data_IF_954445555043
#
_entry.id   IF_954445555043
#
_cell.length_a   1.000
_cell.length_b   1.000
_cell.length_c   1.000
_cell.angle_alpha   90.00
_cell.angle_beta   90.00
_cell.angle_gamma   90.00
#
_symmetry.space_group_name_H-M   'P 1'
#
loop_
_entity.id
_entity.type
_entity.pdbx_description
1 polymer ?
#
# COMPACT_ATOMS: atom_id res chain seq x y z
N UNK A 1 -0.96 -35.40 5.42
CA UNK A 1 -0.85 -36.99 5.34
C UNK A 1 0.29 -37.55 5.03
N UNK A 2 0.91 -37.63 5.73
CA UNK A 2 2.34 -38.00 5.66
C UNK A 2 2.51 -39.35 5.27
N UNK A 3 3.12 -39.41 3.74
CA UNK A 3 3.58 -41.09 3.53
C UNK A 3 5.03 -41.16 3.14
N UNK A 4 5.57 -41.84 4.01
CA UNK A 4 6.78 -41.91 4.35
C UNK A 4 7.41 -43.46 2.80
N UNK A 5 7.74 -43.69 2.22
CA UNK A 5 8.60 -44.14 1.43
C UNK A 5 10.01 -44.83 1.53
N UNK A 6 10.12 -46.05 1.94
CA UNK A 6 11.20 -46.39 3.02
C UNK A 6 11.80 -47.74 1.11
N UNK A 7 12.73 -47.51 0.19
CA UNK A 7 13.33 -48.42 -0.56
C UNK A 7 14.36 -49.12 0.19
N UNK A 8 14.16 -50.84 0.37
CA UNK A 8 15.13 -51.42 1.22
C UNK A 8 16.32 -51.63 -0.16
N UNK A 9 17.56 -50.88 0.00
CA UNK A 9 18.88 -51.14 -0.47
C UNK A 9 19.71 -51.70 0.13
N UNK A 10 19.60 -53.30 0.52
CA UNK A 10 21.12 -53.59 0.80
C UNK A 10 22.86 -52.55 0.76
N UNK A 11 23.14 -52.78 1.93
CA UNK A 11 24.26 -51.86 1.90
C UNK A 11 24.93 -50.49 1.12
N UNK A 12 24.51 -49.35 1.74
CA UNK A 12 25.76 -48.33 2.11
C UNK A 12 25.03 -46.99 2.79
N UNK A 13 25.74 -45.90 2.82
CA UNK A 13 25.21 -44.89 3.95
C UNK A 13 24.02 -44.07 3.56
N UNK A 14 22.81 -44.64 4.98
CA UNK A 14 21.45 -44.20 4.29
C UNK A 14 21.70 -42.97 4.86
N UNK A 15 21.79 -41.76 3.66
CA UNK A 15 21.35 -40.66 4.31
C UNK A 15 19.69 -40.20 3.31
N UNK A 16 18.66 -40.49 4.41
CA UNK A 16 17.23 -40.17 4.40
C UNK A 16 17.14 -38.47 4.01
N UNK A 17 16.91 -38.21 2.62
CA UNK A 17 16.38 -36.89 2.30
C UNK A 17 15.35 -36.85 2.38
N UNK A 18 14.79 -36.30 3.21
CA UNK A 18 13.80 -35.45 3.58
C UNK A 18 13.35 -34.67 2.47
N UNK A 19 12.22 -35.47 0.90
CA UNK A 19 11.84 -34.89 0.52
C UNK A 19 10.28 -33.95 0.77
N UNK A 20 10.48 -32.57 1.73
CA UNK A 20 9.12 -32.09 1.86
C UNK A 20 8.71 -31.67 0.68
N UNK A 21 7.71 -32.25 0.14
CA UNK A 21 7.21 -31.72 -0.87
C UNK A 21 6.08 -30.50 -0.14
N UNK A 22 6.66 -29.26 -0.07
CA UNK A 22 6.09 -27.90 -0.01
C UNK A 22 5.07 -27.19 -0.71
N UNK A 23 3.75 -27.35 -0.10
CA UNK A 23 2.69 -26.84 -0.83
C UNK A 23 2.91 -25.69 -1.47
N UNK A 24 2.53 -25.24 -2.58
CA UNK A 24 2.98 -23.75 -3.07
C UNK A 24 2.28 -22.79 -2.56
N UNK A 25 2.94 -22.07 -1.61
CA UNK A 25 2.03 -21.03 -0.98
C UNK A 25 1.48 -20.10 -1.84
N UNK A 26 0.29 -19.80 -1.77
CA UNK A 26 -0.48 -18.80 -3.10
C UNK A 26 0.13 -17.09 -2.92
N UNK A 27 0.04 -16.54 -3.36
CA UNK A 27 0.36 -15.19 -3.34
C UNK A 27 -0.81 -14.75 -2.34
N UNK A 28 -0.42 -13.54 -1.55
CA UNK A 28 -1.53 -12.92 -0.76
C UNK A 28 -2.36 -12.37 -1.81
N UNK A 29 -3.98 -12.27 -1.42
CA UNK A 29 -4.95 -11.80 -2.36
C UNK A 29 -4.79 -10.07 -1.93
N UNK A 30 -3.94 -9.23 -2.96
CA UNK A 30 -4.39 -7.84 -2.79
C UNK A 30 -5.29 -7.03 -3.86
N UNK A 31 -5.50 -5.43 -3.21
CA UNK A 31 -6.40 -4.75 -3.50
C UNK A 31 -5.38 -3.43 -3.76
N UNK A 32 -6.47 -2.22 -4.41
CA UNK A 32 -5.05 -1.16 -4.31
C UNK A 32 -6.11 0.26 -3.62
N UNK A 33 -5.58 0.77 -3.39
CA UNK A 33 -6.14 2.33 -2.34
C UNK A 33 -5.50 3.32 -3.45
N UNK A 34 -5.97 3.95 -4.13
CA UNK A 34 -5.59 4.58 -5.10
C UNK A 34 -5.88 6.42 -4.62
N UNK A 35 -5.44 7.35 -4.19
CA UNK A 35 -5.61 8.54 -4.28
C UNK A 35 -5.33 9.56 -5.10
N UNK A 36 -6.21 10.11 -5.58
CA UNK A 36 -6.27 11.17 -6.44
C UNK A 36 -6.49 12.59 -5.97
N UNK A 37 -5.46 13.19 -6.24
CA UNK A 37 -4.98 14.37 -5.35
C UNK A 37 -5.31 16.31 -6.34
N UNK A 38 -5.29 16.95 -5.63
CA UNK A 38 -5.39 18.62 -6.33
C UNK A 38 -5.13 19.22 -5.70
N UNK A 39 -5.07 20.70 -5.79
CA UNK A 39 -4.37 21.70 -4.84
C UNK A 39 -5.24 22.62 -5.57
N UNK A 40 -6.29 23.07 -4.74
CA UNK A 40 -7.02 24.37 -4.91
C UNK A 40 -8.03 24.04 -6.14
N UNK A 41 -8.49 23.14 -6.15
CA UNK A 41 -8.71 21.83 -7.19
C UNK A 41 -7.90 21.52 -8.74
N UNK A 42 -6.74 22.07 -8.67
CA UNK A 42 -5.92 21.69 -9.80
C UNK A 42 -5.10 20.90 -9.33
N UNK A 43 -5.14 19.78 -11.11
CA UNK A 43 -4.25 19.24 -10.37
C UNK A 43 -3.08 19.49 -11.72
N UNK A 44 -2.08 20.34 -11.48
CA UNK A 44 -1.15 20.70 -12.51
C UNK A 44 -0.09 21.40 -11.57
N UNK A 45 1.11 20.98 -12.30
CA UNK A 45 2.17 21.61 -11.62
C UNK A 45 2.56 23.17 -11.25
N UNK A 46 2.01 23.92 -11.93
CA UNK A 46 2.07 24.91 -11.76
C UNK A 46 1.42 25.62 -10.39
N UNK A 47 0.44 24.22 -9.91
CA UNK A 47 -0.09 24.58 -8.33
C UNK A 47 0.73 24.31 -7.32
N UNK A 48 1.48 23.35 -7.78
CA UNK A 48 2.46 22.65 -6.92
C UNK A 48 3.92 24.25 -6.35
N UNK A 49 4.34 24.36 -7.94
CA UNK A 49 5.16 25.67 -7.52
C UNK A 49 5.07 27.00 -7.00
N UNK A 50 3.49 26.98 -7.20
CA UNK A 50 2.78 28.31 -6.78
C UNK A 50 2.89 28.16 -4.67
N UNK A 51 2.97 26.98 -4.60
CA UNK A 51 3.03 26.41 -2.67
C UNK A 51 3.96 25.93 -2.23
N UNK A 52 5.15 26.18 -3.28
CA UNK A 52 6.37 25.48 -2.95
C UNK A 52 6.15 23.70 -2.69
N UNK A 53 5.36 22.86 -2.98
CA UNK A 53 4.69 21.41 -2.85
C UNK A 53 5.73 20.43 -3.50
N UNK A 54 6.38 19.85 -3.07
CA UNK A 54 7.61 18.83 -3.98
C UNK A 54 6.97 17.55 -4.28
N UNK A 55 6.13 17.00 -3.40
CA UNK A 55 5.54 15.96 -3.04
C UNK A 55 4.10 15.37 -2.36
N UNK A 56 3.35 14.97 -2.28
CA UNK A 56 2.42 14.38 -1.97
C UNK A 56 2.88 12.66 -1.06
N UNK A 57 2.58 12.76 -0.01
CA UNK A 57 2.36 11.56 0.78
C UNK A 57 1.22 11.00 1.09
N UNK A 58 0.96 9.70 1.08
CA UNK A 58 0.09 8.89 1.78
C UNK A 58 1.11 7.61 2.44
N UNK A 59 0.28 7.74 3.49
CA UNK A 59 0.57 6.84 4.85
C UNK A 59 -0.91 5.92 4.97
N UNK A 60 -0.89 4.28 4.66
CA UNK A 60 -1.74 3.40 4.90
C UNK A 60 -1.63 2.61 6.40
N UNK A 61 -2.77 2.69 7.08
CA UNK A 61 -2.53 2.06 8.43
C UNK A 61 -4.15 0.90 8.79
N UNK A 62 -3.45 -0.10 9.24
CA UNK A 62 -4.86 -1.56 9.46
C UNK A 62 -5.47 -0.78 10.75
N UNK A 63 -6.81 -1.63 10.97
CA UNK A 63 -7.49 -1.05 11.77
C UNK A 63 -7.06 -1.39 13.02
N UNK A 64 -5.40 -1.66 13.48
CA UNK A 64 -4.72 -2.00 14.71
C UNK A 64 -3.98 -0.22 15.06
N UNK A 65 -3.44 0.24 13.96
CA UNK A 65 -2.91 1.47 13.69
C UNK A 65 -1.54 1.13 13.39
N UNK A 66 -1.68 -0.03 12.92
CA UNK A 66 -0.28 -0.54 12.23
C UNK A 66 0.34 0.39 10.81
N UNK A 67 1.17 0.99 10.37
CA UNK A 67 1.39 1.57 9.07
C UNK A 67 1.72 0.01 8.67
N UNK A 68 1.17 0.23 7.67
CA UNK A 68 1.32 -1.31 6.18
C UNK A 68 1.74 -0.52 5.15
N UNK A 69 1.68 0.69 5.06
CA UNK A 69 2.10 0.78 3.35
C UNK A 69 2.61 2.49 3.55
N UNK A 70 3.27 3.12 2.84
CA UNK A 70 3.65 4.35 2.46
C UNK A 70 4.49 4.83 1.24
N UNK A 71 3.35 5.63 0.39
CA UNK A 71 3.84 6.01 -0.63
C UNK A 71 3.70 7.49 -0.45
N UNK A 72 5.32 8.06 -1.49
CA UNK A 72 4.78 9.34 -2.26
C UNK A 72 4.97 9.45 -3.67
N UNK A 73 4.24 10.46 -4.28
CA UNK A 73 4.26 10.91 -5.67
C UNK A 73 4.80 12.43 -5.74
N UNK A 74 5.92 12.75 -6.74
CA UNK A 74 6.60 14.19 -7.07
C UNK A 74 4.76 14.44 -7.39
N UNK A 75 5.58 16.26 -7.27
CA UNK A 75 3.96 17.06 -7.74
C UNK A 75 3.83 17.42 -9.23
N UNK A 76 3.96 16.55 -10.09
CA UNK A 76 3.66 15.97 -11.21
C UNK A 76 2.86 15.19 -11.71
N UNK A 77 2.52 14.15 -10.43
CA UNK A 77 1.91 12.70 -10.66
C UNK A 77 0.83 12.85 -9.49
N UNK A 78 -0.32 13.29 -10.31
CA UNK A 78 -1.75 13.46 -9.17
C UNK A 78 -2.45 12.14 -8.74
N UNK A 79 -2.16 11.50 -8.85
CA UNK A 79 -2.20 10.02 -8.94
C UNK A 79 -1.25 8.86 -7.71
N UNK A 80 -1.86 8.84 -6.50
CA UNK A 80 -0.45 7.75 -5.76
C UNK A 80 -1.62 6.44 -5.65
N UNK A 81 -1.10 5.15 -5.76
CA UNK A 81 -1.31 4.46 -5.59
C UNK A 81 -0.62 3.41 -4.54
N UNK A 82 -1.52 2.57 -3.69
CA UNK A 82 -1.02 1.55 -2.87
C UNK A 82 -1.85 0.10 -2.67
N UNK A 83 -0.81 -0.72 -2.89
CA UNK A 83 -1.40 -2.19 -3.64
C UNK A 83 -1.41 -2.88 -1.56
N UNK A 84 -1.94 -3.23 -1.35
CA UNK A 84 -3.02 -3.81 -0.20
C UNK A 84 -3.33 -5.15 -0.02
N UNK A 85 -2.92 -5.84 1.28
CA UNK A 85 -3.11 -7.44 1.66
C UNK A 85 -4.93 -7.63 2.07
N UNK A 86 -5.90 -7.74 0.91
CA UNK A 86 -7.24 -7.98 1.71
C UNK A 86 -7.78 -9.04 2.39
N UNK A 87 -6.68 -10.15 2.27
CA UNK A 87 -6.83 -11.09 3.08
C UNK A 87 -7.63 -12.30 3.07
N UNK A 88 -8.02 -13.05 3.55
CA UNK A 88 -8.85 -14.63 2.90
C UNK A 88 -10.26 -14.58 2.72
N UNK A 89 -10.81 -12.93 3.46
CA UNK A 89 -12.09 -13.19 2.57
C UNK A 89 -12.12 -11.86 1.31
N UNK A 90 -11.00 -11.57 1.08
CA UNK A 90 -10.59 -10.35 -0.35
C UNK A 90 -11.10 -9.33 -0.18
N UNK A 91 -11.38 -9.37 1.42
CA UNK A 91 -11.68 -7.63 1.54
C UNK A 91 -10.92 -6.92 3.05
N UNK A 92 -10.61 -6.24 2.80
CA UNK A 92 -10.38 -5.55 4.25
C UNK A 92 -10.60 -4.05 4.22
N UNK A 93 -10.63 -3.19 6.02
CA UNK A 93 -10.52 -1.95 6.05
C UNK A 93 -9.16 -1.71 6.49
N UNK A 94 -8.94 -0.06 6.19
CA UNK A 94 -7.78 0.46 6.42
C UNK A 94 -8.39 2.14 6.45
N UNK A 95 -7.44 2.63 7.42
CA UNK A 95 -7.62 3.68 7.63
C UNK A 95 -6.56 4.45 6.25
N UNK A 96 -5.97 5.60 5.88
CA UNK A 96 -4.88 6.37 5.59
C UNK A 96 -4.95 8.18 5.65
N UNK A 97 -3.19 8.31 5.92
CA UNK A 97 -3.61 9.68 6.04
C UNK A 97 -2.66 10.29 4.72
N UNK A 98 -3.01 11.55 4.15
CA UNK A 98 -2.58 12.42 2.96
C UNK A 98 -2.05 13.34 3.44
N UNK A 99 -1.10 13.68 2.87
CA UNK A 99 -0.15 15.12 3.48
C UNK A 99 0.00 15.78 2.20
N UNK A 100 0.85 16.96 1.73
CA UNK A 100 1.90 17.52 1.17
C UNK A 100 3.13 17.88 1.64
N UNK A 101 4.12 17.49 0.62
CA UNK A 101 5.85 17.78 1.79
C UNK A 101 5.98 18.20 0.67
N UNK A 102 6.96 19.46 1.42
CA UNK A 102 7.65 20.95 0.31
C UNK A 102 9.04 20.18 -0.22
N UNK A 103 9.44 21.01 -0.47
CA UNK A 103 10.98 21.05 -1.33
C UNK A 103 12.68 20.51 -0.50
N UNK A 104 12.09 19.97 0.82
CA UNK A 104 13.29 19.58 2.25
C UNK A 104 12.02 18.74 3.00
N UNK A 105 11.12 17.95 2.27
CA UNK A 105 10.15 16.92 2.74
C UNK A 105 9.48 17.43 4.61
N UNK A 106 9.34 18.65 4.68
CA UNK A 106 8.28 19.29 5.47
C UNK A 106 7.27 19.13 5.27
N UNK A 107 6.31 19.40 5.91
CA UNK A 107 4.91 19.34 5.64
C UNK A 107 4.29 20.78 5.16
N UNK A 108 3.82 20.64 4.26
CA UNK A 108 3.66 21.36 3.17
C UNK A 108 1.62 22.01 3.15
N UNK A 109 1.35 21.10 4.20
CA UNK A 109 -0.37 21.28 4.16
C UNK A 109 -0.49 20.69 5.49
N UNK A 110 -2.17 20.95 6.18
CA UNK A 110 -2.38 20.21 7.32
C UNK A 110 -2.94 18.43 6.45
N UNK A 111 -3.08 17.44 7.76
CA UNK A 111 -2.85 16.06 7.34
C UNK A 111 -4.67 16.11 7.19
N UNK A 112 -4.80 15.21 6.24
CA UNK A 112 -6.00 14.77 5.82
C UNK A 112 -5.89 13.47 6.24
N UNK A 113 -7.11 12.88 7.13
CA UNK A 113 -7.04 11.88 7.49
C UNK A 113 -8.57 10.88 6.59
N UNK A 114 -8.37 9.73 6.42
CA UNK A 114 -9.57 9.05 5.80
C UNK A 114 -9.45 7.80 6.55
N UNK A 115 -10.89 7.58 6.21
CA UNK A 115 -11.32 6.34 7.51
C UNK A 115 -12.04 5.40 6.81
N UNK A 116 -11.89 4.18 7.42
CA UNK A 116 -12.97 3.18 6.97
C UNK A 116 -13.11 2.92 5.38
N UNK A 117 -11.55 2.78 4.62
CA UNK A 117 -11.87 2.21 3.41
C UNK A 117 -11.55 0.73 3.35
N UNK A 118 -12.82 0.55 3.13
CA UNK A 118 -12.75 -0.70 2.15
C UNK A 118 -12.10 -1.30 0.83
N UNK A 119 -10.90 -1.81 0.60
CA UNK A 119 -10.58 -2.56 -0.09
C UNK A 119 -10.84 -3.63 -0.17
N UNK A 120 -10.92 -4.08 -1.76
CA UNK A 120 -11.16 -5.58 -2.24
C UNK A 120 -9.96 -5.92 -3.01
N UNK A 121 -10.24 -7.49 -3.28
CA UNK A 121 -8.95 -7.96 -3.99
C UNK A 121 -9.16 -7.79 -5.59
N UNK A 122 -8.23 -7.70 -6.38
CA UNK A 122 -8.46 -7.48 -7.35
C UNK A 122 -9.18 -5.86 -8.09
N UNK A 123 -9.55 -5.32 -7.05
CA UNK A 123 -10.09 -3.73 -7.43
C UNK A 123 -9.50 -2.47 -6.97
N UNK A 124 -9.29 -1.67 -7.30
CA UNK A 124 -9.03 0.21 -6.88
C UNK A 124 -10.04 0.58 -6.24
N UNK A 125 -9.96 0.69 -5.21
CA UNK A 125 -10.61 1.92 -4.40
C UNK A 125 -9.88 3.36 -4.75
N UNK A 126 -10.56 4.14 -5.21
CA UNK A 126 -10.18 5.40 -5.69
C UNK A 126 -10.64 6.69 -4.66
N UNK A 127 -10.02 7.28 -3.98
CA UNK A 127 -10.64 8.42 -3.29
C UNK A 127 -9.99 10.14 -3.79
N UNK A 128 -11.09 10.98 -3.60
CA UNK A 128 -10.30 12.28 -4.32
C UNK A 128 -10.21 13.33 -2.88
N UNK A 129 -8.69 13.57 -2.86
CA UNK A 129 -8.36 14.38 -1.78
C UNK A 129 -7.96 15.83 -2.53
N UNK A 130 -8.62 17.15 -2.06
CA UNK A 130 -8.35 18.41 -2.52
C UNK A 130 -7.97 18.57 -1.43
N UNK A 131 -6.69 19.97 -1.88
CA UNK A 131 -5.89 20.91 -0.63
C UNK A 131 -6.61 21.92 -0.90
N UNK A 132 -7.57 22.24 -0.42
CA UNK A 132 -7.58 23.95 -0.25
C UNK A 132 -6.65 24.87 0.11
N UNK A 133 -6.96 26.11 -0.35
CA UNK A 133 -5.79 27.36 0.06
C UNK A 133 -5.65 27.57 1.40
N UNK A 134 -6.53 26.87 1.99
CA UNK A 134 -6.50 27.15 3.46
C UNK A 134 -6.11 26.38 4.29
N UNK A 135 -5.66 25.05 3.59
CA UNK A 135 -5.02 24.06 4.18
C UNK A 135 -3.32 24.19 4.01
N UNK A 136 -2.96 24.76 3.38
CA UNK A 136 -1.68 24.44 2.50
C UNK A 136 -0.73 26.10 3.78
N UNK A 137 0.45 25.52 4.31
CA UNK A 137 1.04 26.47 5.19
C UNK A 137 2.31 27.28 4.27
#
# INVERSE_FOLDING_TARGET
MLKFVCIPALLSLASCTVVTESDPIAPPATGFLTAVWSIAGAQDARACARWDVAEVSMAVFDLEGFLVSRRSSPCEVFELSAELDTGPYGTRFYDAEVLLLGTRGEPASDLVELFDLQVQTDRDLTVYVDFPPGSIL
#
